data_IF_737771308828
#
_entry.id   IF_737771308828
#
_cell.length_a   1.000
_cell.length_b   1.000
_cell.length_c   1.000
_cell.angle_alpha   90.00
_cell.angle_beta   90.00
_cell.angle_gamma   90.00
#
_symmetry.space_group_name_H-M   'P 1'
#
loop_
_entity.id
_entity.type
_entity.pdbx_description
1 polymer ?
#
# COMPACT_ATOMS: atom_id res chain seq x y z
N UNK A 1 10.14 8.13 11.45
CA UNK A 1 9.64 9.26 11.04
C UNK A 1 9.08 9.17 9.77
N UNK A 2 9.85 8.38 8.72
CA UNK A 2 9.18 8.59 7.21
C UNK A 2 7.97 7.53 7.01
N UNK A 3 7.32 6.27 8.10
CA UNK A 3 6.76 5.53 8.17
C UNK A 3 5.23 6.42 8.93
N UNK A 4 6.14 7.04 9.93
CA UNK A 4 4.94 7.83 10.45
C UNK A 4 4.29 9.18 9.94
N UNK A 5 5.22 9.83 9.18
CA UNK A 5 4.53 10.94 8.05
C UNK A 5 3.84 10.12 7.06
N UNK A 6 4.34 9.29 6.06
CA UNK A 6 3.27 8.54 5.54
C UNK A 6 1.43 8.12 5.85
N UNK A 7 1.56 7.90 7.29
CA UNK A 7 0.62 6.98 8.05
C UNK A 7 -0.44 8.50 8.04
N UNK A 8 0.60 9.55 8.46
CA UNK A 8 -0.27 10.78 8.55
C UNK A 8 -0.96 10.84 7.35
N UNK A 9 -0.38 11.44 6.57
CA UNK A 9 -1.08 11.69 4.88
C UNK A 9 -2.16 10.22 4.31
N UNK A 10 -1.88 8.99 4.90
CA UNK A 10 -2.50 7.80 4.65
C UNK A 10 -3.91 7.80 5.10
N UNK A 11 -4.08 8.85 6.31
CA UNK A 11 -5.51 8.78 7.25
C UNK A 11 -6.46 9.83 6.43
N UNK A 12 -5.63 10.83 5.55
CA UNK A 12 -6.33 11.62 5.03
C UNK A 12 -7.05 11.40 3.54
N UNK A 13 -6.49 10.14 3.27
CA UNK A 13 -7.23 9.56 1.97
C UNK A 13 -8.74 9.17 1.97
N UNK A 14 -9.60 9.85 0.73
CA UNK A 14 -11.09 9.24 1.18
C UNK A 14 -11.33 7.71 1.26
N UNK A 15 -11.86 7.68 1.58
CA UNK A 15 -12.47 5.76 2.26
C UNK A 15 -13.42 5.41 0.68
N UNK A 16 -13.73 3.70 1.04
CA UNK A 16 -13.97 3.27 0.09
C UNK A 16 -15.79 3.65 0.68
N UNK A 17 -16.60 3.07 -0.04
CA UNK A 17 -18.05 3.04 -0.31
C UNK A 17 -18.61 2.27 1.62
N UNK A 18 -19.37 2.59 2.51
CA UNK A 18 -19.69 1.66 3.21
C UNK A 18 -19.96 0.29 3.28
N UNK A 19 -19.32 -0.62 3.54
CA UNK A 19 -19.79 -1.91 3.55
C UNK A 19 -18.99 -3.02 2.70
N UNK A 20 -17.85 -2.20 1.98
CA UNK A 20 -17.13 -2.84 0.96
C UNK A 20 -16.68 -3.86 1.97
N UNK A 21 -16.17 -5.14 1.17
CA UNK A 21 -15.39 -6.09 1.44
C UNK A 21 -13.86 -6.27 1.33
N UNK A 22 -12.89 -7.04 1.76
CA UNK A 22 -11.59 -7.12 1.58
C UNK A 22 -11.15 -6.58 0.20
N UNK A 23 -11.46 -7.46 -0.53
CA UNK A 23 -11.07 -7.27 -2.34
C UNK A 23 -12.07 -5.99 -2.78
N UNK A 24 -13.10 -5.57 -2.29
CA UNK A 24 -13.47 -3.74 -2.90
C UNK A 24 -12.70 -2.85 -2.03
N UNK A 25 -12.05 -3.29 -0.94
CA UNK A 25 -11.22 -1.89 -0.24
C UNK A 25 -9.88 -2.13 -0.07
N UNK A 26 -9.41 -3.19 -1.11
CA UNK A 26 -7.54 -2.91 -1.67
C UNK A 26 -8.17 -2.66 -3.60
N UNK A 27 -9.18 -3.00 -3.94
CA UNK A 27 -9.82 -2.07 -5.72
C UNK A 27 -9.86 -0.82 -5.48
N UNK A 28 -10.09 -0.06 -4.20
CA UNK A 28 -10.08 1.40 -3.88
C UNK A 28 -8.75 2.00 -3.77
N UNK A 29 -8.16 0.99 -2.33
CA UNK A 29 -6.82 1.46 -2.07
C UNK A 29 -6.03 1.69 -3.87
N UNK A 30 -5.90 0.17 -4.53
CA UNK A 30 -5.52 0.55 -5.84
C UNK A 30 -5.84 1.72 -6.88
N UNK A 31 -7.17 2.48 -6.75
CA UNK A 31 -7.67 3.65 -7.42
C UNK A 31 -6.85 4.50 -7.03
N UNK A 32 -7.17 4.56 -5.48
CA UNK A 32 -6.65 5.87 -4.85
C UNK A 32 -4.66 6.26 -5.20
N UNK A 33 -4.25 4.58 -5.03
CA UNK A 33 -2.74 5.04 -5.65
C UNK A 33 -2.47 5.51 -7.06
N UNK A 34 -3.24 5.18 -7.90
CA UNK A 34 -3.12 5.42 -9.71
C UNK A 34 -3.72 7.07 -9.69
N UNK A 35 -4.50 6.96 -8.74
CA UNK A 35 -4.80 8.99 -8.84
C UNK A 35 -3.72 9.79 -8.42
N UNK A 36 -3.02 8.76 -7.41
CA UNK A 36 -1.74 9.44 -6.73
C UNK A 36 -0.26 9.43 -7.46
N UNK A 37 -0.33 9.04 -8.65
CA UNK A 37 0.40 9.08 -9.99
C UNK A 37 1.42 7.16 -9.73
N UNK A 38 1.05 6.64 -8.39
CA UNK A 38 1.85 5.40 -7.98
C UNK A 38 2.30 4.05 -9.18
N UNK A 39 0.99 4.47 -10.15
CA UNK A 39 0.96 3.30 -11.22
C UNK A 39 0.68 1.80 -10.37
N UNK A 40 -0.40 1.22 -9.94
CA UNK A 40 -0.47 0.23 -8.92
C UNK A 40 -0.50 -0.72 -9.98
N UNK A 41 -0.42 -2.36 -10.00
CA UNK A 41 -0.36 -3.16 -9.77
C UNK A 41 -1.16 -4.55 -9.21
N UNK A 42 -2.62 -5.13 -9.74
CA UNK A 42 -3.09 -6.34 -9.03
C UNK A 42 -2.38 -7.00 -8.92
N UNK A 43 -1.53 -8.10 -8.08
CA UNK A 43 -1.28 -9.41 -8.21
C UNK A 43 -1.48 -10.54 -7.23
N UNK A 44 -1.37 -11.45 -7.19
CA UNK A 44 -1.32 -12.34 -6.34
C UNK A 44 -0.11 -13.79 -6.00
N UNK A 45 0.25 -13.86 -5.04
CA UNK A 45 1.02 -15.08 -4.69
C UNK A 45 0.86 -16.31 -3.59
N UNK A 46 0.37 -17.02 -4.42
CA UNK A 46 0.39 -18.24 -2.86
C UNK A 46 -0.84 -18.25 -1.88
N UNK A 47 -2.09 -17.92 -2.83
CA UNK A 47 -3.06 -17.51 -2.61
C UNK A 47 -3.56 -15.72 -1.47
N UNK A 48 -2.23 -15.37 -1.62
CA UNK A 48 -2.01 -13.86 -1.04
C UNK A 48 -2.13 -12.70 -2.06
N UNK A 49 -3.05 -11.74 -1.08
CA UNK A 49 -2.75 -10.22 -2.42
C UNK A 49 -1.67 -9.65 -2.24
N UNK A 50 -1.00 -9.35 -3.20
CA UNK A 50 0.27 -7.87 -3.59
C UNK A 50 -0.25 -6.69 -4.25
N UNK A 51 -0.02 -6.13 -4.32
CA UNK A 51 -0.06 -4.88 -5.23
C UNK A 51 1.43 -4.15 -5.66
N UNK A 52 1.58 -4.53 -6.53
CA UNK A 52 3.16 -3.94 -7.34
C UNK A 52 2.94 -2.31 -7.79
N UNK A 53 3.94 -1.52 -7.13
CA UNK A 53 3.91 -0.35 -7.62
C UNK A 53 5.13 0.34 -8.61
N UNK A 54 4.65 0.75 -9.27
CA UNK A 54 5.39 1.26 -10.94
C UNK A 54 6.37 2.00 -11.10
N UNK A 55 5.32 2.95 -10.56
CA UNK A 55 6.15 4.74 -10.43
C UNK A 55 6.43 5.09 -8.82
N UNK A 56 7.42 5.05 -8.71
CA UNK A 56 8.69 6.08 -7.69
C UNK A 56 8.57 7.34 -8.14
N UNK A 57 7.93 8.80 -7.52
CA UNK A 57 8.21 10.15 -7.68
C UNK A 57 10.01 10.07 -7.44
N UNK A 58 10.17 9.38 -6.48
CA UNK A 58 11.71 9.57 -6.17
C UNK A 58 12.86 8.10 -6.53
N UNK A 59 12.83 7.98 -7.83
CA UNK A 59 13.30 6.84 -8.12
C UNK A 59 14.42 6.59 -7.60
N UNK A 60 15.14 7.61 -8.41
CA UNK A 60 16.53 8.05 -7.92
C UNK A 60 16.98 8.13 -7.43
N UNK A 61 16.20 8.83 -6.28
CA UNK A 61 16.82 8.68 -4.90
C UNK A 61 16.38 7.38 -4.06
N UNK A 62 15.46 6.63 -4.08
CA UNK A 62 14.77 5.24 -3.97
C UNK A 62 15.93 4.10 -3.86
N UNK A 63 16.86 3.81 -5.45
CA UNK A 63 17.86 3.17 -5.75
C UNK A 63 18.68 3.40 -4.77
N UNK A 64 19.30 4.19 -4.03
CA UNK A 64 20.61 5.18 -3.31
C UNK A 64 19.69 5.09 -1.54
N UNK A 65 18.62 5.04 -1.32
CA UNK A 65 18.31 5.26 -0.08
C UNK A 65 16.72 4.47 0.04
N UNK A 66 16.43 3.31 -0.22
CA UNK A 66 14.96 3.01 -0.24
C UNK A 66 14.76 2.62 0.97
N UNK A 67 15.37 2.24 2.03
CA UNK A 67 15.36 2.82 3.44
C UNK A 67 14.94 4.10 3.79
N UNK A 68 14.67 5.17 3.41
CA UNK A 68 13.87 5.93 3.60
C UNK A 68 12.62 6.60 3.16
N UNK A 69 12.57 6.13 1.61
CA UNK A 69 11.65 6.49 0.35
C UNK A 69 10.31 5.05 1.18
N UNK A 70 10.78 3.78 0.93
CA UNK A 70 9.73 2.92 0.71
C UNK A 70 8.89 3.04 1.89
N UNK A 71 9.21 3.32 2.92
CA UNK A 71 8.35 3.56 4.19
C UNK A 71 7.70 4.37 4.45
N UNK A 72 7.94 5.78 3.29
CA UNK A 72 6.79 6.36 3.31
C UNK A 72 5.39 6.08 2.92
N UNK A 73 5.44 5.10 1.58
CA UNK A 73 4.54 4.19 0.65
C UNK A 73 3.90 3.25 1.51
N UNK A 74 5.07 2.96 2.31
CA UNK A 74 4.34 1.30 3.50
C UNK A 74 3.01 2.31 4.84
N UNK A 75 3.17 3.36 5.04
CA UNK A 75 2.62 4.13 5.96
C UNK A 75 1.80 4.92 5.07
N UNK A 76 1.41 5.62 3.73
CA UNK A 76 0.19 6.19 3.38
C UNK A 76 -0.67 4.52 3.15
N UNK A 77 -0.15 3.78 2.95
CA UNK A 77 -0.84 2.03 2.69
C UNK A 77 -1.70 1.91 3.93
N UNK A 78 -0.92 1.44 5.32
CA UNK A 78 -1.49 1.52 6.08
C UNK A 78 -2.00 2.52 6.96
N UNK A 79 -2.00 3.68 6.64
CA UNK A 79 -2.67 4.71 7.42
C UNK A 79 -4.45 5.03 6.94
N UNK A 80 -4.47 4.65 5.85
CA UNK A 80 -5.74 4.57 4.95
C UNK A 80 -6.18 3.12 5.12
N UNK A 81 -5.56 1.81 5.03
CA UNK A 81 -6.19 0.76 5.54
C UNK A 81 -6.67 0.97 7.30
N UNK A 82 -6.27 1.23 7.49
CA UNK A 82 -6.55 1.47 9.07
C UNK A 82 -7.39 2.40 9.46
N UNK A 83 -7.99 3.52 8.70
CA UNK A 83 -8.71 4.63 8.82
C UNK A 83 -10.43 3.89 8.54
N UNK A 84 -9.91 3.15 7.17
CA UNK A 84 -11.21 2.88 6.52
C UNK A 84 -11.55 1.52 7.57
N UNK A 85 -10.98 1.07 8.73
CA UNK A 85 -11.27 0.01 9.51
C UNK A 85 -11.25 -1.52 8.54
N UNK A 86 -10.25 -1.69 7.35
CA UNK A 86 -10.13 -2.43 6.54
C UNK A 86 -9.98 -3.67 7.72
N UNK A 87 -9.78 -5.22 7.06
CA UNK A 87 -9.99 -6.66 7.65
C UNK A 87 -8.44 -6.98 7.35
N UNK A 88 -7.72 -6.13 6.52
CA UNK A 88 -6.35 -6.56 5.89
C UNK A 88 -5.24 -5.34 6.32
N UNK A 89 -3.74 -5.35 6.26
CA UNK A 89 -3.14 -4.14 6.07
C UNK A 89 -2.06 -4.97 5.38
N UNK A 90 -0.90 -3.53 5.19
CA UNK A 90 0.28 -4.30 4.16
C UNK A 90 1.64 -4.32 5.28
N UNK A 91 1.93 -5.26 5.09
CA UNK A 91 2.71 -6.18 6.36
C UNK A 91 4.57 -5.44 5.56
N UNK A 92 4.53 -5.52 4.70
CA UNK A 92 5.67 -4.94 4.12
C UNK A 92 5.69 -4.62 2.49
N UNK A 93 6.14 -3.86 2.22
CA UNK A 93 6.88 -3.37 1.21
C UNK A 93 8.48 -3.62 0.70
N UNK A 94 8.57 -4.74 -0.18
CA UNK A 94 9.98 -4.93 -0.82
C UNK A 94 9.79 -4.14 -2.18
N UNK A 95 11.05 -2.97 -2.29
CA UNK A 95 11.51 -2.25 -2.99
C UNK A 95 12.26 -3.32 -4.41
N UNK A 96 11.88 -2.84 -5.71
CA UNK A 96 12.87 -3.41 -6.79
C UNK A 96 12.97 -4.60 -6.78
N UNK A 97 11.71 -5.44 -6.69
CA UNK A 97 11.70 -7.14 -6.87
C UNK A 97 12.01 -7.14 -8.76
N UNK A 98 11.34 -6.53 -9.33
CA UNK A 98 11.69 -6.04 -10.98
C UNK A 98 12.42 -4.66 -10.60
N UNK A 99 13.18 -4.65 -11.98
CA UNK A 99 13.09 -2.96 -12.32
C UNK A 99 12.01 -2.07 -12.19
N UNK A 100 12.15 -1.11 -11.40
CA UNK A 100 10.73 -0.22 -10.99
C UNK A 100 9.85 -0.46 -10.41
N UNK A 101 9.73 -1.32 -9.75
CA UNK A 101 9.11 -2.27 -9.22
C UNK A 101 8.75 -2.41 -7.73
N UNK A 102 8.23 -1.63 -6.89
CA UNK A 102 8.23 -2.15 -5.50
C UNK A 102 6.88 -3.01 -5.25
N UNK A 103 6.68 -4.17 -4.68
CA UNK A 103 5.68 -4.52 -4.12
C UNK A 103 5.18 -5.03 -2.45
N UNK A 104 4.19 -4.54 -2.39
CA UNK A 104 3.49 -4.50 -1.66
C UNK A 104 2.80 -5.98 -0.45
N UNK A 105 2.94 -6.21 0.29
CA UNK A 105 2.55 -7.75 0.24
C UNK A 105 1.34 -7.48 1.61
N UNK A 106 0.17 -7.80 1.34
CA UNK A 106 -1.13 -7.43 2.25
C UNK A 106 -0.96 -9.00 3.62
N UNK A 107 -0.99 -9.06 4.76
CA UNK A 107 -1.54 -9.76 5.73
C UNK A 107 -3.17 -9.30 6.17
N UNK A 108 -3.90 -10.18 6.37
CA UNK A 108 -5.42 -10.22 7.42
C UNK A 108 -4.94 -9.57 8.86
N UNK A 109 -5.52 -8.59 8.91
CA UNK A 109 -5.67 -8.53 10.72
C UNK A 109 -5.65 -9.73 11.50
N UNK A 110 -5.09 -9.65 12.86
CA UNK A 110 -5.29 -10.77 13.39
C UNK A 110 -6.51 -9.88 14.66
N UNK A 111 -7.58 -11.24 14.16
CA UNK A 111 -9.06 -11.27 14.29
C UNK A 111 -9.90 -10.99 13.48
N UNK A 112 -9.59 -10.81 12.20
CA UNK A 112 -10.68 -10.78 11.16
C UNK A 112 -11.12 -11.90 10.10
N UNK A 113 -10.44 -13.25 10.78
CA UNK A 113 -10.82 -14.52 10.55
C UNK A 113 -12.20 -14.65 11.95
N UNK A 114 -13.62 -14.30 10.95
CA UNK A 114 -14.79 -14.78 11.83
C UNK A 114 -15.72 -14.83 11.02
#
# INVERSE_FOLDING_TARGET
MALSAGRAWGRQLEAPPAGADTEETIDHLVAVLDDLGFAPERRASNGRQQVGLRHCPFLELAETQAGVVCPVHLGIMRGALQTWGAPVTVDRLDAFVEPDLCLAHFTPLEGAIR
#
